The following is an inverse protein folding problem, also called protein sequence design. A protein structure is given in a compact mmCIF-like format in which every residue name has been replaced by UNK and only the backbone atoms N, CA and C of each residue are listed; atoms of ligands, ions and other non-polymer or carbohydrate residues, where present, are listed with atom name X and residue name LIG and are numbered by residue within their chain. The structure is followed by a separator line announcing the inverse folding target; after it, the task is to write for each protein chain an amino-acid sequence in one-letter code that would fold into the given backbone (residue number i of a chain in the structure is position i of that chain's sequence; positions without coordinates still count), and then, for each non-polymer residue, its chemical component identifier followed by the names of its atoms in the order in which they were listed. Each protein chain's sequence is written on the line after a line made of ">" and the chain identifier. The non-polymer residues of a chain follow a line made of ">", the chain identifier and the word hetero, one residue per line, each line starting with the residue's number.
data_IF_903134591264
#
_entry.id   IF_903134591264
#
_cell.length_a   1.000
_cell.length_b   1.000
_cell.length_c   1.000
_cell.angle_alpha   90.00
_cell.angle_beta   90.00
_cell.angle_gamma   90.00
#
_symmetry.space_group_name_H-M   'P 1'
#
loop_
_entity.id
_entity.type
_entity.pdbx_description
1 polymer ?
#
# COMPACT_ATOMS: atom_id res chain seq x y z
N UNK A 1 -20.02 -7.56 -14.64
CA UNK A 1 -18.80 -7.16 -13.83
C UNK A 1 -19.15 -7.26 -12.51
N UNK A 2 -18.22 -8.20 -11.77
CA UNK A 2 -18.00 -8.69 -10.58
C UNK A 2 -17.63 -7.78 -9.96
N UNK A 3 -17.81 -6.34 -9.14
CA UNK A 3 -16.80 -5.61 -8.03
C UNK A 3 -17.53 -6.70 -6.72
N UNK A 4 -15.99 -7.15 -5.93
CA UNK A 4 -16.21 -7.28 -4.97
C UNK A 4 -15.55 -6.39 -4.07
N UNK A 5 -16.73 -6.55 -3.03
CA UNK A 5 -16.62 -5.58 -2.11
C UNK A 5 -15.38 -5.41 -0.77
N UNK A 6 -14.63 -6.40 -0.84
CA UNK A 6 -13.38 -6.76 -0.24
C UNK A 6 -11.80 -5.59 -0.85
N UNK A 7 -12.10 -5.83 -2.07
CA UNK A 7 -11.11 -4.71 -2.82
C UNK A 7 -11.29 -3.20 -2.63
N UNK A 8 -12.75 -2.88 -2.23
CA UNK A 8 -12.82 -1.82 -1.70
C UNK A 8 -12.34 -1.05 -0.39
N UNK A 9 -12.76 -2.24 0.42
CA UNK A 9 -11.97 -2.71 1.93
C UNK A 9 -10.84 -2.77 2.24
N UNK A 10 -10.11 -2.89 1.15
CA UNK A 10 -8.42 -2.64 1.08
C UNK A 10 -8.12 -1.03 0.60
N UNK A 11 -8.52 -0.82 -0.10
CA UNK A 11 -8.54 0.69 -0.80
C UNK A 11 -8.86 1.67 0.67
N UNK A 12 -9.64 1.44 1.39
CA UNK A 12 -10.26 2.40 2.33
C UNK A 12 -9.22 2.24 3.50
N UNK A 13 -8.73 1.01 3.98
CA UNK A 13 -7.91 0.42 4.87
C UNK A 13 -6.72 1.12 4.35
N UNK A 14 -5.74 1.23 3.17
CA UNK A 14 -4.72 2.06 2.78
C UNK A 14 -4.78 2.90 3.20
N UNK A 15 -6.04 4.16 2.60
CA UNK A 15 -6.08 5.29 3.01
C UNK A 15 -6.00 5.74 4.58
N UNK A 16 -7.06 4.90 5.11
CA UNK A 16 -7.01 5.32 6.49
C UNK A 16 -5.67 5.21 7.24
N UNK A 17 -5.01 3.99 6.89
CA UNK A 17 -3.61 3.71 7.40
C UNK A 17 -2.55 5.09 7.35
N UNK A 18 -2.62 5.57 5.92
CA UNK A 18 -1.74 6.29 5.55
C UNK A 18 -2.08 7.69 6.65
N UNK A 19 -3.76 7.90 6.22
CA UNK A 19 -4.47 8.85 6.98
C UNK A 19 -3.54 9.41 8.56
N UNK A 20 -3.78 7.88 9.27
CA UNK A 20 -3.69 7.93 10.50
C UNK A 20 -2.03 8.30 10.85
N UNK A 21 -1.39 7.54 10.35
CA UNK A 21 0.02 7.75 10.64
C UNK A 21 0.92 8.94 9.71
N UNK A 22 0.08 9.70 9.14
CA UNK A 22 0.79 11.12 8.83
C UNK A 22 -0.13 12.95 9.34
N UNK A 23 -1.12 12.28 9.92
CA UNK A 23 -1.44 13.13 10.44
C UNK A 23 -1.24 13.80 11.26
N UNK A 24 -0.84 15.24 11.64
CA UNK A 24 0.25 15.54 12.52
C UNK A 24 1.39 15.61 13.30
N UNK A 25 1.69 14.56 12.21
CA UNK A 25 3.58 13.87 12.18
C UNK A 25 3.97 14.67 11.71
N UNK A 26 5.79 14.85 12.23
CA UNK A 26 6.78 15.41 11.01
C UNK A 26 7.21 14.01 10.27
N UNK A 27 7.27 14.62 9.16
CA UNK A 27 7.30 13.41 8.07
C UNK A 27 8.87 12.70 8.11
N UNK A 28 9.34 12.30 8.84
CA UNK A 28 10.78 11.81 8.90
C UNK A 28 10.95 10.46 8.05
N UNK A 29 12.07 10.49 7.22
CA UNK A 29 12.61 9.31 6.26
C UNK A 29 12.26 7.64 7.18
N UNK A 30 12.97 7.63 8.11
CA UNK A 30 12.24 5.82 8.88
C UNK A 30 10.64 6.41 9.13
N UNK A 31 10.08 7.23 9.20
CA UNK A 31 8.92 7.32 9.46
C UNK A 31 7.74 7.04 8.45
N UNK A 32 8.46 7.39 7.65
CA UNK A 32 7.47 6.93 6.15
C UNK A 32 7.80 5.61 5.55
N UNK A 33 8.67 4.89 5.74
CA UNK A 33 8.87 3.55 5.41
C UNK A 33 8.14 2.55 6.34
N UNK A 34 7.66 2.89 7.66
CA UNK A 34 6.65 1.89 8.47
C UNK A 34 5.32 1.32 7.91
N UNK A 35 4.54 2.67 7.52
CA UNK A 35 3.26 2.72 6.83
C UNK A 35 3.23 2.19 5.46
N UNK A 36 4.07 2.56 4.95
CA UNK A 36 4.20 1.59 3.47
C UNK A 36 4.86 0.29 3.50
N UNK A 37 5.29 -0.44 4.62
CA UNK A 37 5.47 -1.68 5.09
C UNK A 37 4.25 -2.15 5.58
N UNK A 38 3.74 -1.56 5.96
CA UNK A 38 2.17 -2.33 6.80
C UNK A 38 1.42 -2.33 5.91
N UNK A 39 1.45 -1.39 4.70
CA UNK A 39 0.23 -1.32 3.63
C UNK A 39 0.71 -2.08 2.42
N UNK A 40 2.21 -2.45 2.37
CA UNK A 40 2.26 -3.67 1.54
C UNK A 40 1.75 -5.11 1.84
N UNK A 41 2.45 -5.41 3.17
CA UNK A 41 2.17 -6.73 4.04
C UNK A 41 1.10 -6.63 4.23
N UNK A 42 0.47 -5.94 4.59
CA UNK A 42 -1.58 -6.74 5.35
C UNK A 42 -2.07 -6.29 4.40
N UNK A 43 -2.24 -4.84 3.44
CA UNK A 43 -2.99 -4.61 2.65
C UNK A 43 -2.90 -5.44 0.81
N UNK A 44 -1.63 -5.14 0.33
CA UNK A 44 -1.13 -5.83 -0.99
C UNK A 44 -0.98 -7.18 -0.74
N UNK A 45 -0.12 -7.78 -0.04
CA UNK A 45 -0.07 -8.76 0.24
C UNK A 45 -1.12 -9.49 0.78
N UNK A 46 -1.54 -9.68 1.70
CA UNK A 46 -2.35 -9.77 2.62
C UNK A 46 -3.68 -9.90 2.15
N UNK A 47 -5.05 -8.96 2.57
CA UNK A 47 -5.99 -8.83 2.21
C UNK A 47 -6.12 -8.92 0.57
N UNK A 48 -5.75 -8.27 0.03
CA UNK A 48 -5.84 -8.70 -1.90
C UNK A 48 -5.31 -9.97 -2.44
N UNK A 49 -4.34 -10.59 -1.85
CA UNK A 49 -4.73 -11.43 -2.01
C UNK A 49 -5.23 -12.95 -1.54
N UNK A 50 -6.02 -12.59 -0.12
CA UNK A 50 -6.97 -13.79 0.43
C UNK A 50 -8.29 -13.06 -0.46
N UNK A 51 -8.37 -12.07 -0.78
CA UNK A 51 -9.59 -11.70 -1.87
C UNK A 51 -9.43 -12.43 -3.26
N UNK A 52 -8.20 -12.63 -3.53
CA UNK A 52 -7.87 -13.42 -4.69
C UNK A 52 -8.18 -14.69 -4.65
N UNK A 53 -7.83 -15.79 -3.82
CA UNK A 53 -8.39 -17.10 -3.25
C UNK A 53 -9.67 -17.29 -2.89
N UNK A 54 -10.34 -16.25 -2.26
CA UNK A 54 -11.61 -16.41 -2.07
C UNK A 54 -12.12 -16.55 -3.91
N UNK A 55 -12.07 -15.79 -4.54
CA UNK A 55 -12.86 -15.36 -5.67
C UNK A 55 -11.70 -16.52 -7.16
N UNK A 56 -10.91 -16.47 -7.08
CA UNK A 56 -9.91 -17.65 -8.24
C UNK A 56 -9.53 -18.89 -7.97
N UNK A 57 -10.19 -19.71 -6.45
CA UNK A 57 -9.82 -20.70 -5.83
C UNK A 57 -8.05 -20.85 -5.70
N UNK A 58 -7.76 -21.88 -7.03
CA UNK A 58 -6.12 -22.81 -7.20
C UNK A 58 -5.44 -21.45 -8.05
N UNK A 59 -6.28 -20.50 -8.74
CA UNK A 59 -5.31 -19.54 -9.76
C UNK A 59 -4.12 -18.29 -9.01
N UNK A 60 -4.87 -18.17 -7.67
CA UNK A 60 -4.44 -16.99 -6.47
C UNK A 60 -2.91 -17.68 -6.41
N UNK A 61 -2.77 -18.70 -5.79
CA UNK A 61 -1.44 -19.08 -5.51
C UNK A 61 -0.25 -18.96 -6.03
N UNK A 62 -0.52 -19.77 -7.57
CA UNK A 62 0.82 -19.19 -8.26
C UNK A 62 0.92 -18.09 -8.60
N UNK A 63 0.18 -16.77 -8.78
CA UNK A 63 0.10 -15.45 -8.81
C UNK A 63 0.57 -14.88 -7.52
N UNK A 64 0.85 -14.91 -6.21
CA UNK A 64 1.27 -14.35 -5.34
C UNK A 64 2.74 -14.38 -5.19
N UNK A 65 3.52 -15.61 -6.01
CA UNK A 65 5.14 -15.00 -5.78
C UNK A 65 5.16 -13.97 -6.83
N UNK A 66 4.68 -13.71 -7.83
CA UNK A 66 4.72 -12.60 -8.97
C UNK A 66 4.46 -11.43 -8.21
N UNK A 67 3.26 -11.29 -7.32
CA UNK A 67 3.30 -10.28 -6.18
C UNK A 67 3.70 -9.53 -5.47
N UNK A 68 4.26 -10.33 -4.81
CA UNK A 68 5.65 -10.57 -3.70
C UNK A 68 6.49 -9.70 -4.21
N UNK A 69 7.00 -10.15 -5.40
CA UNK A 69 7.89 -9.44 -6.19
C UNK A 69 7.81 -8.35 -6.54
N UNK A 70 6.48 -7.89 -7.39
CA UNK A 70 6.41 -6.83 -7.63
C UNK A 70 6.27 -5.68 -6.36
N UNK A 71 5.21 -6.29 -5.55
CA UNK A 71 5.48 -5.25 -4.11
C UNK A 71 6.67 -4.93 -3.56
N UNK A 72 7.57 -6.00 -3.40
CA UNK A 72 9.06 -5.73 -2.95
C UNK A 72 9.47 -4.46 -4.00
N UNK A 73 9.52 -4.39 -5.06
CA UNK A 73 10.25 -3.82 -6.26
C UNK A 73 9.12 -2.43 -6.26
N UNK A 74 8.67 -1.99 -5.74
CA UNK A 74 7.45 -0.90 -6.07
C UNK A 74 7.30 -0.02 -4.51
N UNK A 75 7.70 -1.05 -3.86
CA UNK A 75 8.14 -0.60 -2.43
C UNK A 75 8.72 0.76 -2.21
N UNK A 76 10.17 0.15 -2.64
CA UNK A 76 11.10 2.01 -2.66
C UNK A 76 10.84 3.01 -3.45
N UNK A 77 10.21 2.57 -4.80
CA UNK A 77 9.43 3.41 -5.72
C UNK A 77 8.89 4.62 -5.22
N UNK A 78 7.41 3.72 -4.29
CA UNK A 78 6.12 4.63 -3.96
C UNK A 78 6.74 5.34 -2.32
N UNK A 79 7.90 4.88 -1.64
CA UNK A 79 8.56 5.55 -0.72
C UNK A 79 9.35 6.89 -1.05
N UNK A 80 10.24 6.68 -2.28
CA UNK A 80 10.80 7.84 -3.02
C UNK A 80 9.82 8.53 -3.50
N UNK A 81 8.69 8.31 -4.41
CA UNK A 81 7.93 9.09 -4.81
C UNK A 81 6.81 10.08 -3.95
N UNK A 82 6.45 9.16 -2.80
CA UNK A 82 6.13 9.88 -1.61
C UNK A 82 7.01 11.26 -1.04
N UNK A 83 8.04 10.66 -0.71
CA UNK A 83 9.21 11.86 -0.13
C UNK A 83 9.48 12.98 -1.51
N UNK A 84 9.51 12.72 -2.48
CA UNK A 84 9.57 13.55 -3.50
C UNK A 84 8.82 14.73 -3.63
N UNK A 85 7.28 14.37 -4.02
CA UNK A 85 5.93 15.03 -3.27
C UNK A 85 5.67 15.70 -2.12
N UNK A 86 6.29 15.25 -1.26
CA UNK A 86 6.01 15.87 0.06
C UNK A 86 7.27 16.95 -0.02
N UNK A 87 8.18 16.28 -0.57
CA UNK A 87 9.28 17.78 -0.76
C UNK A 87 8.80 19.04 -1.19
N UNK A 88 8.22 18.43 -2.40
CA UNK A 88 7.79 19.36 -3.59
C UNK A 88 6.70 20.50 -2.94
N UNK A 89 5.68 19.50 -2.29
CA UNK A 89 4.83 20.42 -1.49
C UNK A 89 5.29 21.33 -0.62
N UNK A 90 5.62 20.52 0.45
CA UNK A 90 6.17 21.35 1.56
C UNK A 90 6.92 22.58 1.08
N UNK A 91 7.45 23.04 -0.06
CA UNK A 91 8.41 24.10 -0.49
C UNK A 91 7.38 25.25 -1.52
N UNK A 92 6.53 24.70 -1.59
CA UNK A 92 5.17 25.76 -1.79
C UNK A 92 4.29 25.82 -0.98
N UNK A 93 4.38 25.30 0.14
CA UNK A 93 3.30 26.25 1.53
C UNK A 93 4.52 26.51 2.59
N UNK A 94 6.05 27.32 2.38
CA UNK A 94 6.60 28.14 3.09
C UNK A 94 6.93 28.94 2.04
#
# INVERSE_FOLDING_TARGET
>A
RIFFPGFTLSDFLTGFLFGWFFYHKEIRFPYVCVPFLLVMLLIHLGLNTLWLVLYYDKAASAIFLSRVIKNLLCFPMEVGLFLAVYKAVGKQVI
#
